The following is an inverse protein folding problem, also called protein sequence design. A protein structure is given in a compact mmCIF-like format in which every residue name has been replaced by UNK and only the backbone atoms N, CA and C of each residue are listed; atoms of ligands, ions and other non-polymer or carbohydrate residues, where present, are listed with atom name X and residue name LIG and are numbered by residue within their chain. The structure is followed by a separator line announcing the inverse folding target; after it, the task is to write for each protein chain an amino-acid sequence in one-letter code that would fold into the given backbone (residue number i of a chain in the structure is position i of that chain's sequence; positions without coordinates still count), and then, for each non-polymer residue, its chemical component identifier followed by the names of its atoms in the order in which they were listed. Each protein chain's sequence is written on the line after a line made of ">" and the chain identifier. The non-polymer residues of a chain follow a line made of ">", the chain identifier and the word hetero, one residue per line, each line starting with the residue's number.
data_IF_567268169024
#
_entry.id   IF_567268169024
#
_cell.length_a   1.000
_cell.length_b   1.000
_cell.length_c   1.000
_cell.angle_alpha   90.00
_cell.angle_beta   90.00
_cell.angle_gamma   90.00
#
_symmetry.space_group_name_H-M   'P 1'
#
loop_
_entity.id
_entity.type
_entity.pdbx_description
1 polymer ?
#
# COMPACT_ATOMS: atom_id res chain seq x y z
N UNK A 1 13.58 1.28 -26.63
CA UNK A 1 13.51 1.86 -25.51
C UNK A 1 12.64 0.52 -24.21
N UNK A 2 12.82 -0.17 -23.57
CA UNK A 2 12.13 -0.14 -22.59
C UNK A 2 11.73 0.77 -21.29
N UNK A 3 10.58 1.15 -21.56
CA UNK A 3 10.30 2.32 -20.72
C UNK A 3 10.19 2.05 -19.41
N UNK A 4 11.95 2.30 -18.35
CA UNK A 4 11.95 2.10 -17.08
C UNK A 4 11.91 2.49 -16.39
N UNK A 5 10.20 2.98 -16.31
CA UNK A 5 9.31 4.05 -15.74
C UNK A 5 7.85 3.66 -15.46
N UNK A 6 7.73 2.26 -16.12
CA UNK A 6 5.94 1.72 -15.90
C UNK A 6 6.19 1.44 -14.44
N UNK A 7 7.09 0.46 -13.96
CA UNK A 7 6.81 0.48 -12.55
C UNK A 7 7.01 1.19 -11.52
N UNK A 8 7.71 2.10 -11.85
CA UNK A 8 8.21 3.38 -10.96
C UNK A 8 6.61 4.39 -10.58
N UNK A 9 5.89 4.67 -12.07
CA UNK A 9 4.70 5.25 -11.72
C UNK A 9 3.83 4.52 -11.90
N UNK A 10 3.33 3.11 -11.26
CA UNK A 10 2.90 2.24 -10.59
C UNK A 10 2.98 2.76 -9.41
N UNK A 11 4.52 2.27 -8.27
CA UNK A 11 4.50 2.61 -7.24
C UNK A 11 4.09 3.42 -6.74
N UNK A 12 4.48 4.79 -7.68
CA UNK A 12 3.99 6.24 -7.28
C UNK A 12 2.56 6.62 -6.99
N UNK A 13 2.10 6.13 -8.40
CA UNK A 13 0.30 5.71 -7.92
C UNK A 13 -0.02 5.18 -6.65
N UNK A 14 0.69 4.21 -6.54
CA UNK A 14 0.32 3.10 -5.10
C UNK A 14 0.21 3.80 -3.86
N UNK A 15 1.61 4.25 -3.93
CA UNK A 15 2.02 5.16 -2.94
C UNK A 15 1.14 6.47 -2.40
N UNK A 16 0.74 7.44 -3.58
CA UNK A 16 -0.39 8.35 -3.20
C UNK A 16 -1.69 8.11 -3.15
N UNK A 17 -2.38 6.64 -3.37
CA UNK A 17 -3.41 6.27 -2.93
C UNK A 17 -3.85 5.76 -1.56
N UNK A 18 -2.50 5.13 -1.17
CA UNK A 18 -2.49 4.87 0.15
C UNK A 18 -2.08 6.27 1.25
N UNK A 19 -1.25 7.44 0.40
CA UNK A 19 -1.67 8.75 1.63
C UNK A 19 -2.71 8.98 1.59
N UNK A 20 -3.28 9.37 0.31
CA UNK A 20 -4.85 9.50 0.23
C UNK A 20 -5.66 9.27 1.36
N UNK A 21 -5.89 7.64 1.23
CA UNK A 21 -6.74 6.65 2.24
C UNK A 21 -6.56 7.03 3.61
N UNK A 22 -4.88 7.27 4.26
CA UNK A 22 -4.96 7.24 5.10
C UNK A 22 -5.35 9.00 5.38
N UNK A 23 -5.40 10.05 4.79
CA UNK A 23 -5.85 11.89 5.12
C UNK A 23 -7.36 11.73 4.92
N UNK A 24 -8.09 10.49 4.55
CA UNK A 24 -9.26 10.97 4.04
C UNK A 24 -10.31 10.39 4.59
N UNK A 25 -9.94 8.79 5.68
CA UNK A 25 -10.70 8.26 5.77
C UNK A 25 -10.02 8.11 7.85
N UNK A 26 -11.26 7.94 8.46
CA UNK A 26 -10.54 8.00 10.07
C UNK A 26 -10.47 6.59 10.11
N UNK A 27 -10.97 5.15 9.42
CA UNK A 27 -10.59 4.00 9.86
C UNK A 27 -10.40 2.98 8.97
N UNK A 28 -8.91 3.63 8.13
CA UNK A 28 -9.12 2.98 7.03
C UNK A 28 -8.48 1.27 7.44
N UNK A 29 -8.15 0.09 6.33
CA UNK A 29 -7.21 -1.14 6.89
C UNK A 29 -7.38 -1.76 5.59
N UNK A 30 -6.29 -2.24 5.85
CA UNK A 30 -5.00 -3.04 4.61
C UNK A 30 -5.80 -4.66 5.32
N UNK A 31 -6.69 -4.58 3.93
CA UNK A 31 -6.98 -6.43 3.76
C UNK A 31 -5.63 -7.13 3.56
N UNK A 32 -5.81 -8.06 4.07
CA UNK A 32 -4.01 -8.92 3.75
C UNK A 32 -4.40 -10.62 3.73
N UNK A 33 -4.44 -11.33 2.43
CA UNK A 33 -4.94 -12.53 2.57
C UNK A 33 -3.17 -13.48 2.72
N UNK A 34 -2.35 -12.84 2.33
CA UNK A 34 -0.88 -13.57 2.68
C UNK A 34 -0.54 -14.08 1.00
N UNK A 35 -1.36 -13.22 0.03
CA UNK A 35 -1.35 -14.16 -1.60
C UNK A 35 -0.16 -13.02 -1.46
N UNK A 36 0.44 -13.33 -3.01
CA UNK A 36 1.60 -11.76 -3.78
C UNK A 36 0.84 -10.91 -3.77
N UNK A 37 -0.61 -10.56 -3.99
CA UNK A 37 -0.46 -9.18 -4.49
C UNK A 37 -0.91 -8.60 -2.89
N UNK A 38 -1.26 -9.06 -1.76
CA UNK A 38 -1.46 -8.38 -1.07
C UNK A 38 0.04 -7.77 0.10
N UNK A 39 1.26 -8.91 0.27
CA UNK A 39 2.45 -9.09 0.29
C UNK A 39 2.97 -7.63 -0.38
N UNK A 40 2.62 -7.48 -2.05
CA UNK A 40 2.70 -5.86 -2.69
C UNK A 40 2.19 -4.99 -2.05
N UNK A 41 1.16 -4.93 -1.86
CA UNK A 41 0.05 -3.50 -1.15
C UNK A 41 0.96 -3.32 0.18
N UNK A 42 1.23 -4.53 1.47
CA UNK A 42 2.06 -4.33 2.59
C UNK A 42 3.38 -3.12 2.30
N UNK A 43 4.02 -3.90 0.88
CA UNK A 43 5.57 -3.47 1.09
C UNK A 43 5.23 -2.21 0.43
N UNK A 44 4.36 -1.67 -0.60
CA UNK A 44 3.79 -0.08 -0.45
C UNK A 44 3.42 0.64 0.23
N UNK A 45 2.92 0.27 1.57
CA UNK A 45 2.43 0.81 2.18
C UNK A 45 3.47 0.93 3.51
N UNK A 46 4.57 0.13 3.83
CA UNK A 46 5.66 0.54 4.31
C UNK A 46 6.39 1.98 3.40
N UNK A 47 6.48 1.61 1.99
CA UNK A 47 7.38 2.21 1.53
C UNK A 47 6.61 3.87 1.64
N UNK A 48 5.15 3.85 1.40
CA UNK A 48 4.64 5.19 1.70
C UNK A 48 4.76 5.89 2.63
N UNK A 49 5.05 5.48 4.28
CA UNK A 49 4.97 5.94 5.65
C UNK A 49 6.29 5.67 6.07
N UNK A 50 7.41 5.57 5.21
CA UNK A 50 8.51 5.60 5.89
C UNK A 50 9.04 6.60 6.22
N UNK A 51 9.80 7.43 8.04
CA UNK A 51 10.44 5.92 8.10
C UNK A 51 9.25 5.96 9.39
N UNK A 52 8.24 6.26 9.52
CA UNK A 52 7.07 5.50 10.07
C UNK A 52 6.50 4.03 9.88
N UNK A 53 6.00 3.85 10.64
CA UNK A 53 4.50 2.69 10.57
C UNK A 53 3.31 3.90 10.25
N UNK A 54 2.82 2.89 8.81
CA UNK A 54 1.44 3.00 8.15
C UNK A 54 0.36 3.16 9.28
N UNK A 55 -0.34 4.25 9.20
CA UNK A 55 -1.83 4.26 10.28
C UNK A 55 -2.93 3.61 10.35
N UNK A 56 -2.81 2.55 10.05
CA UNK A 56 -3.93 1.58 9.54
C UNK A 56 -3.49 0.14 10.15
N UNK A 57 -4.48 -1.08 10.33
CA UNK A 57 -4.47 -2.01 11.21
C UNK A 57 -4.41 -2.55 9.61
N UNK A 58 -3.79 -4.03 9.86
CA UNK A 58 -3.80 -5.16 8.80
C UNK A 58 -5.32 -6.25 8.94
N UNK A 59 -5.63 -6.44 8.25
CA UNK A 59 -6.62 -7.41 8.94
C UNK A 59 -7.00 -8.63 7.64
N UNK A 60 -6.59 -9.80 8.67
CA UNK A 60 -6.78 -10.80 7.85
C UNK A 60 -8.12 -11.79 8.08
N UNK A 61 -8.70 -12.10 6.84
CA UNK A 61 -9.66 -13.04 6.98
C UNK A 61 -9.92 -14.41 7.19
N UNK A 62 -9.99 -14.77 7.95
CA UNK A 62 -10.02 -16.20 8.44
C UNK A 62 -11.59 -16.60 7.59
N UNK A 63 -11.35 -17.33 6.79
CA UNK A 63 -12.85 -18.24 5.94
C UNK A 63 -12.09 -19.87 6.72
#
# INVERSE_FOLDING_TARGET
>A
MIENNYLETLEQEAIYILRETAAQFEKPALLFSGGKDSIVLVHLALKAFRPGKFPFPIVHIGT
#
